data_IF_418726980012
#
_entry.id   IF_418726980012
#
_cell.length_a   1.000
_cell.length_b   1.000
_cell.length_c   1.000
_cell.angle_alpha   90.00
_cell.angle_beta   90.00
_cell.angle_gamma   90.00
#
_symmetry.space_group_name_H-M   'P 1'
#
loop_
_entity.id
_entity.type
_entity.pdbx_description
1 polymer ?
#
# COMPACT_ATOMS: atom_id res chain seq x y z
N UNK A 1 19.36 6.43 -11.65
CA UNK A 1 18.84 5.01 -11.65
C UNK A 1 19.43 4.48 -13.19
N UNK A 2 20.11 3.18 -13.13
CA UNK A 2 21.02 2.57 -14.09
C UNK A 2 19.35 2.23 -15.00
N UNK A 3 20.15 2.42 -16.16
CA UNK A 3 18.96 2.39 -17.88
C UNK A 3 17.78 1.02 -17.24
N UNK A 4 18.94 0.01 -16.68
CA UNK A 4 17.96 -1.07 -16.39
C UNK A 4 17.01 -1.29 -15.16
N UNK A 5 17.71 0.00 -14.26
CA UNK A 5 16.75 0.06 -13.14
C UNK A 5 15.73 1.16 -13.31
N UNK A 6 15.37 1.92 -14.30
CA UNK A 6 14.92 2.47 -15.35
C UNK A 6 13.84 2.06 -15.64
N UNK A 7 14.37 0.80 -16.74
CA UNK A 7 13.38 -0.54 -17.06
C UNK A 7 12.48 -1.18 -16.56
N UNK A 8 13.19 -1.43 -15.52
CA UNK A 8 12.83 -2.11 -14.39
C UNK A 8 11.44 -1.41 -13.20
N UNK A 9 12.03 -0.48 -13.15
CA UNK A 9 10.74 0.60 -12.90
C UNK A 9 9.88 1.34 -13.69
N UNK A 10 9.92 1.46 -14.40
CA UNK A 10 9.15 1.60 -15.33
C UNK A 10 8.37 0.21 -15.92
N UNK A 11 9.12 -0.71 -16.20
CA UNK A 11 7.71 -1.73 -16.08
C UNK A 11 7.24 -2.20 -14.97
N UNK A 12 7.27 -2.49 -14.24
CA UNK A 12 6.61 -2.48 -12.63
C UNK A 12 5.86 -1.15 -12.35
N UNK A 13 5.99 -0.24 -12.81
CA UNK A 13 5.38 1.14 -12.24
C UNK A 13 4.79 2.17 -13.37
N UNK A 14 4.87 1.67 -14.84
CA UNK A 14 4.97 2.13 -15.93
C UNK A 14 3.82 1.04 -17.25
N UNK A 15 4.30 0.07 -17.03
CA UNK A 15 3.27 -0.90 -18.16
C UNK A 15 2.90 -2.33 -17.64
N UNK A 16 2.09 -2.42 -16.82
CA UNK A 16 1.37 -3.25 -16.86
C UNK A 16 1.06 -4.59 -17.28
N UNK A 17 1.14 -4.69 -18.82
CA UNK A 17 1.18 -5.40 -19.74
C UNK A 17 2.14 -6.18 -19.87
N UNK A 18 2.07 -7.85 -19.08
CA UNK A 18 2.87 -8.66 -19.65
C UNK A 18 3.69 -8.98 -20.71
N UNK A 19 2.59 -8.44 -21.60
CA UNK A 19 2.89 -9.21 -23.09
C UNK A 19 3.52 -8.39 -23.93
N UNK A 20 4.10 -6.84 -23.27
CA UNK A 20 5.35 -6.06 -23.65
C UNK A 20 6.66 -6.36 -22.67
N UNK A 21 6.69 -7.21 -22.03
CA UNK A 21 8.03 -7.79 -21.28
C UNK A 21 9.03 -8.08 -22.24
N UNK A 22 10.36 -7.76 -22.04
CA UNK A 22 11.10 -9.13 -23.00
C UNK A 22 11.68 -9.97 -22.25
N UNK A 23 11.42 -11.10 -23.56
CA UNK A 23 11.19 -12.34 -23.41
C UNK A 23 11.95 -13.08 -22.54
N UNK A 24 13.32 -12.47 -22.27
CA UNK A 24 14.15 -12.76 -21.36
C UNK A 24 13.81 -12.60 -19.93
N UNK A 25 12.87 -11.54 -19.59
CA UNK A 25 11.91 -11.08 -17.89
C UNK A 25 10.84 -12.24 -17.93
N UNK A 26 10.00 -12.00 -19.14
CA UNK A 26 9.19 -13.19 -19.01
C UNK A 26 9.41 -14.71 -18.71
N UNK A 27 10.21 -14.87 -19.00
CA UNK A 27 11.30 -16.72 -18.67
C UNK A 27 12.21 -16.55 -17.93
N UNK A 28 12.27 -15.25 -17.54
CA UNK A 28 13.31 -15.04 -16.04
C UNK A 28 12.65 -16.13 -15.19
N UNK A 29 14.05 -17.23 -14.77
CA UNK A 29 14.16 -18.06 -13.37
C UNK A 29 13.95 -17.04 -12.22
N UNK A 30 14.01 -16.15 -12.10
CA UNK A 30 13.64 -14.92 -10.88
C UNK A 30 12.74 -14.87 -10.68
N UNK A 31 11.32 -14.53 -12.11
CA UNK A 31 10.10 -14.40 -11.56
C UNK A 31 9.44 -15.62 -11.77
N UNK A 32 10.05 -16.91 -12.31
CA UNK A 32 8.97 -17.79 -13.11
C UNK A 32 9.35 -19.11 -12.38
N UNK A 33 10.38 -19.01 -11.41
CA UNK A 33 10.70 -20.53 -11.31
C UNK A 33 11.74 -19.96 -9.80
N UNK A 34 12.08 -18.66 -9.40
CA UNK A 34 13.33 -18.06 -8.79
C UNK A 34 12.75 -18.99 -6.97
N UNK A 35 13.66 -19.35 -6.62
CA UNK A 35 13.97 -19.82 -5.21
C UNK A 35 13.33 -18.71 -4.47
N UNK A 36 12.21 -18.78 -3.63
CA UNK A 36 11.77 -17.99 -3.00
C UNK A 36 12.32 -18.14 -1.29
N UNK A 37 12.26 -17.41 -0.50
CA UNK A 37 12.42 -18.35 1.34
C UNK A 37 11.37 -17.45 1.45
N UNK A 38 10.39 -17.94 1.99
CA UNK A 38 9.70 -17.09 2.96
C UNK A 38 9.72 -16.07 3.84
N UNK A 39 9.89 -14.85 3.70
CA UNK A 39 10.24 -13.83 4.39
C UNK A 39 9.91 -13.94 5.95
N UNK A 40 8.83 -14.91 6.35
CA UNK A 40 8.19 -15.50 8.05
C UNK A 40 9.67 -16.21 7.86
N UNK A 41 9.66 -17.43 7.71
CA UNK A 41 11.19 -17.98 7.66
C UNK A 41 12.51 -17.42 8.25
N UNK A 42 12.81 -16.61 7.74
CA UNK A 42 13.67 -14.80 8.50
C UNK A 42 13.46 -15.19 9.91
N UNK A 43 14.64 -15.08 10.32
CA UNK A 43 15.46 -14.62 12.18
C UNK A 43 16.32 -14.00 12.05
N UNK A 44 16.11 -13.10 13.37
CA UNK A 44 16.83 -11.86 13.39
C UNK A 44 18.14 -12.28 13.65
N UNK A 45 19.37 -11.91 13.20
CA UNK A 45 20.80 -11.70 12.77
C UNK A 45 20.87 -13.30 11.48
N UNK A 46 20.21 -14.08 11.05
CA UNK A 46 20.68 -13.97 9.84
C UNK A 46 21.01 -12.92 8.79
N UNK A 47 21.88 -14.16 8.40
CA UNK A 47 22.91 -12.77 6.77
C UNK A 47 21.77 -12.84 5.68
N UNK A 48 22.23 -11.59 5.59
CA UNK A 48 21.56 -11.12 4.06
C UNK A 48 22.70 -10.17 2.97
N UNK A 49 21.91 -10.43 1.87
CA UNK A 49 22.81 -9.45 1.00
C UNK A 49 21.75 -8.69 0.23
N UNK A 50 21.78 -7.25 -0.03
CA UNK A 50 21.36 -6.23 -0.79
C UNK A 50 22.15 -6.00 -1.98
N UNK A 51 21.44 -6.15 -2.87
CA UNK A 51 21.69 -6.22 -4.29
C UNK A 51 21.16 -5.11 -5.11
N UNK A 52 22.13 -4.06 -5.62
CA UNK A 52 21.18 -2.54 -6.61
C UNK A 52 22.57 -2.13 -7.54
N UNK A 53 22.24 -1.18 -7.74
CA UNK A 53 23.01 -0.06 -8.65
C UNK A 53 23.06 1.01 -8.42
N UNK A 54 24.22 1.35 -6.85
CA UNK A 54 24.01 2.47 -6.50
C UNK A 54 24.93 3.78 -7.18
N UNK A 55 25.17 4.87 -7.20
CA UNK A 55 25.75 6.01 -7.97
C UNK A 55 26.40 5.57 -9.02
N UNK A 56 25.26 5.11 -10.21
CA UNK A 56 25.33 4.88 -11.88
C UNK A 56 26.68 3.85 -11.81
N UNK A 57 27.16 3.14 -10.77
CA UNK A 57 28.04 2.04 -10.52
C UNK A 57 27.27 0.77 -11.34
N UNK A 58 27.94 -0.05 -11.91
CA UNK A 58 27.41 -1.03 -12.16
C UNK A 58 27.05 -2.12 -10.85
N UNK A 59 26.21 -3.11 -10.88
CA UNK A 59 25.52 -4.10 -9.86
C UNK A 59 26.64 -3.92 -8.08
N UNK A 60 25.98 -3.66 -7.31
CA UNK A 60 26.68 -3.62 -6.17
C UNK A 60 25.91 -4.56 -4.97
N UNK A 61 26.89 -5.64 -4.42
CA UNK A 61 26.30 -6.12 -3.20
C UNK A 61 26.76 -5.78 -2.29
N UNK A 62 26.30 -5.55 -1.01
CA UNK A 62 26.32 -5.45 0.21
C UNK A 62 25.78 -6.59 0.97
N UNK A 63 26.83 -6.69 2.24
CA UNK A 63 26.53 -7.88 3.51
C UNK A 63 25.49 -7.26 4.58
N UNK A 64 25.17 -7.39 4.96
CA UNK A 64 24.66 -7.31 6.52
C UNK A 64 23.81 -8.53 6.95
N UNK A 65 22.54 -8.19 8.28
CA UNK A 65 21.78 -9.48 8.58
C UNK A 65 20.59 -8.55 9.23
N UNK A 66 19.77 -9.53 9.15
CA UNK A 66 18.12 -9.48 9.70
C UNK A 66 18.26 -8.42 11.07
N UNK A 67 18.50 -7.16 11.50
CA UNK A 67 18.30 -6.30 12.64
C UNK A 67 16.79 -6.26 12.94
N UNK A 68 15.46 -6.25 12.31
CA UNK A 68 14.02 -6.66 12.74
C UNK A 68 13.07 -6.58 11.51
N UNK A 69 11.99 -7.56 12.27
CA UNK A 69 11.03 -7.83 11.09
C UNK A 69 9.54 -6.86 11.78
N UNK A 70 8.79 -6.65 10.50
CA UNK A 70 7.74 -5.87 11.13
C UNK A 70 7.98 -4.05 11.34
N UNK A 71 8.62 -3.83 10.77
CA UNK A 71 8.76 -2.73 11.18
C UNK A 71 7.70 -1.38 10.68
N UNK A 72 7.27 -0.64 11.34
CA UNK A 72 6.96 0.52 10.89
C UNK A 72 7.41 2.02 11.33
N UNK A 73 7.31 2.67 10.16
CA UNK A 73 7.89 3.82 10.00
C UNK A 73 7.47 5.56 9.76
N UNK A 74 5.99 5.08 9.92
CA UNK A 74 5.49 5.90 9.32
C UNK A 74 4.81 6.75 8.80
N UNK A 75 5.97 5.93 7.48
CA UNK A 75 6.46 7.27 6.38
C UNK A 75 5.43 6.97 4.88
N UNK A 76 4.50 6.34 5.20
CA UNK A 76 3.46 6.41 3.71
C UNK A 76 2.16 7.17 4.50
N UNK A 77 1.80 8.47 4.46
CA UNK A 77 0.48 9.30 4.89
C UNK A 77 -0.21 8.48 4.07
N UNK A 78 -0.75 7.44 4.35
CA UNK A 78 -1.97 6.73 4.16
C UNK A 78 -2.92 5.88 5.57
N UNK A 79 -3.79 6.13 5.74
CA UNK A 79 -4.82 5.55 6.95
C UNK A 79 -4.57 4.09 6.81
N UNK A 80 -4.93 3.37 5.49
CA UNK A 80 -4.59 1.99 5.08
C UNK A 80 -3.24 2.01 4.73
N UNK A 81 -1.91 2.06 4.92
CA UNK A 81 -0.94 1.88 4.42
C UNK A 81 -0.91 0.63 5.38
N UNK A 82 0.22 -0.39 4.46
CA UNK A 82 0.65 -1.21 4.94
C UNK A 82 2.19 -1.09 5.46
N UNK A 83 2.63 -1.34 6.45
CA UNK A 83 4.18 -0.66 6.86
C UNK A 83 4.80 -1.89 7.28
N UNK A 84 4.87 -2.71 7.01
CA UNK A 84 5.46 -3.93 7.55
C UNK A 84 7.09 -4.29 6.70
N UNK A 85 8.07 -3.78 7.73
CA UNK A 85 9.44 -4.19 6.66
C UNK A 85 10.91 -4.97 7.37
N UNK A 86 11.57 -5.59 6.56
CA UNK A 86 12.83 -5.86 7.30
C UNK A 86 13.50 -5.28 6.95
N UNK A 87 14.22 -4.57 8.47
CA UNK A 87 15.33 -3.69 8.54
C UNK A 87 16.46 -4.73 9.00
N UNK A 88 17.62 -4.28 7.88
CA UNK A 88 18.90 -4.93 7.92
C UNK A 88 19.79 -3.13 8.14
N UNK A 89 20.77 -4.15 8.36
CA UNK A 89 22.05 -3.30 8.34
C UNK A 89 23.04 -3.49 7.34
N UNK A 90 22.87 -4.12 5.77
CA UNK A 90 23.09 -4.01 4.88
C UNK A 90 23.52 -3.10 4.23
N UNK A 91 24.35 -2.42 3.56
CA UNK A 91 24.28 -1.05 3.43
C UNK A 91 23.44 -0.65 1.45
N UNK A 92 22.45 0.26 1.96
CA UNK A 92 21.50 0.84 0.94
C UNK A 92 21.73 1.87 0.67
N UNK A 93 22.35 2.42 -0.37
CA UNK A 93 22.37 3.89 -0.77
C UNK A 93 21.36 4.05 -2.21
N UNK A 94 20.91 5.46 -2.37
CA UNK A 94 20.15 5.46 -3.29
C UNK A 94 20.29 4.92 -5.04
N UNK A 95 19.58 4.28 -5.50
CA UNK A 95 20.19 3.40 -6.42
C UNK A 95 20.14 1.72 -6.31
N UNK A 96 20.23 1.22 -4.73
CA UNK A 96 19.90 0.08 -4.27
C UNK A 96 18.37 -0.29 -4.53
N UNK A 97 17.39 1.04 -4.27
CA UNK A 97 16.23 0.87 -4.37
C UNK A 97 15.21 -0.05 -5.53
N UNK A 98 14.65 -0.96 -4.77
CA UNK A 98 14.08 -1.59 -6.00
C UNK A 98 14.88 -3.05 -6.51
N UNK A 99 16.08 -3.19 -5.93
CA UNK A 99 16.74 -4.39 -6.14
C UNK A 99 16.57 -5.15 -5.10
N UNK A 100 17.16 -6.25 -5.12
CA UNK A 100 16.83 -7.30 -4.20
C UNK A 100 17.55 -7.74 -3.17
N UNK A 101 16.52 -7.58 -1.68
CA UNK A 101 17.32 -8.74 -1.00
C UNK A 101 17.29 -10.49 -0.69
N UNK A 102 18.31 -10.71 -0.70
CA UNK A 102 18.61 -12.30 -0.84
C UNK A 102 19.22 -12.89 0.44
N UNK A 103 18.98 -14.44 0.80
CA UNK A 103 19.75 -14.93 2.46
C UNK A 103 21.01 -15.42 1.18
N UNK A 104 21.57 -16.10 1.94
CA UNK A 104 22.91 -16.69 1.81
C UNK A 104 22.95 -18.15 0.76
N UNK A 105 21.31 -18.57 0.20
CA UNK A 105 21.37 -19.37 -0.66
C UNK A 105 20.87 -18.91 -1.63
N UNK A 106 20.88 -17.47 -1.86
CA UNK A 106 20.38 -16.57 -3.11
C UNK A 106 19.18 -16.47 -3.53
N UNK A 107 18.00 -17.06 -2.29
CA UNK A 107 16.45 -16.79 -2.19
C UNK A 107 15.88 -15.70 -2.04
N UNK A 108 15.02 -15.01 -2.51
CA UNK A 108 14.59 -13.65 -2.81
C UNK A 108 13.92 -13.64 -1.72
N UNK A 109 14.44 -12.91 -0.57
CA UNK A 109 13.40 -12.55 1.21
C UNK A 109 12.69 -10.95 0.87
N UNK A 110 13.12 -10.15 0.00
CA UNK A 110 12.77 -8.84 -0.05
C UNK A 110 12.94 -7.67 -0.94
N UNK A 111 12.30 -7.03 -1.44
CA UNK A 111 13.13 -5.90 -2.46
C UNK A 111 13.71 -4.83 -1.58
N UNK A 112 14.52 -4.03 -1.45
CA UNK A 112 14.86 -2.89 -1.16
C UNK A 112 14.28 -2.14 -1.52
N UNK A 113 13.87 -0.84 0.16
CA UNK A 113 13.18 0.26 -0.64
C UNK A 113 13.70 1.39 -0.11
N UNK A 114 13.83 2.08 0.91
CA UNK A 114 14.10 3.20 1.94
C UNK A 114 15.16 2.78 3.00
N UNK A 115 15.86 4.04 3.02
CA UNK A 115 16.94 4.05 4.67
C UNK A 115 15.98 4.67 5.41
N UNK A 116 16.53 4.79 6.93
CA UNK A 116 16.29 5.78 7.48
C UNK A 116 17.27 6.79 7.98
N UNK A 117 17.48 7.89 6.76
CA UNK A 117 18.78 9.08 7.06
C UNK A 117 18.16 10.35 7.46
N UNK A 118 18.62 11.12 7.92
CA UNK A 118 18.91 12.57 8.04
C UNK A 118 19.62 13.09 6.72
N UNK A 119 20.71 12.67 6.45
CA UNK A 119 21.39 13.27 4.88
C UNK A 119 21.01 12.41 4.25
N UNK A 120 20.42 11.63 4.21
CA UNK A 120 20.16 10.71 2.76
C UNK A 120 21.03 9.67 2.19
N UNK A 121 22.09 9.19 3.46
CA UNK A 121 23.24 8.41 3.10
C UNK A 121 22.92 7.24 3.93
N UNK A 122 23.59 6.33 3.94
CA UNK A 122 23.26 5.34 4.78
C UNK A 122 24.10 5.44 5.73
N UNK A 123 23.30 5.07 7.15
CA UNK A 123 23.56 5.35 8.65
C UNK A 123 23.24 3.98 9.47
N UNK A 124 23.14 2.60 9.07
CA UNK A 124 22.92 1.55 9.55
C UNK A 124 21.79 0.94 9.44
N UNK A 125 20.53 1.69 9.17
CA UNK A 125 19.45 1.64 9.07
C UNK A 125 18.19 1.54 7.65
N UNK A 126 18.57 0.01 6.86
CA UNK A 126 18.18 0.07 5.50
C UNK A 126 16.74 -0.86 5.91
N UNK A 127 15.97 -0.81 4.90
CA UNK A 127 14.43 -1.41 5.19
C UNK A 127 14.82 -1.76 3.57
N UNK A 128 13.47 -3.08 3.65
CA UNK A 128 13.24 -3.94 2.29
C UNK A 128 11.70 -4.26 2.85
N UNK A 129 11.12 -4.08 1.70
CA UNK A 129 9.76 -4.80 1.33
C UNK A 129 9.73 -6.28 1.94
N UNK A 130 8.74 -6.67 2.43
CA UNK A 130 8.75 -8.97 2.57
C UNK A 130 8.52 -9.21 1.31
N UNK A 131 9.31 -10.51 0.61
CA UNK A 131 8.82 -11.30 -0.64
C UNK A 131 7.56 -11.45 -0.66
N UNK A 132 7.14 -12.14 0.67
CA UNK A 132 5.43 -12.49 0.46
C UNK A 132 4.56 -11.58 0.53
N UNK A 133 4.83 -10.05 0.67
CA UNK A 133 3.88 -8.98 0.44
C UNK A 133 3.91 -8.41 -1.10
N UNK A 134 5.24 -8.87 -1.74
CA UNK A 134 5.84 -8.37 -3.00
C UNK A 134 5.10 -9.46 -4.12
N UNK A 135 5.42 -10.75 -3.96
CA UNK A 135 4.53 -11.31 -4.43
C UNK A 135 3.03 -11.15 -5.23
N UNK A 136 2.87 -11.23 -3.58
CA UNK A 136 1.19 -10.89 -3.70
C UNK A 136 0.65 -9.56 -4.66
N UNK A 137 1.40 -8.55 -4.52
CA UNK A 137 1.45 -7.65 -5.12
C UNK A 137 1.97 -7.48 -6.85
N UNK A 138 2.51 -8.47 -7.35
CA UNK A 138 2.59 -8.93 -8.51
C UNK A 138 1.82 -9.41 -9.17
N UNK A 139 1.22 -10.68 -8.50
CA UNK A 139 0.36 -11.47 -9.51
C UNK A 139 -0.60 -10.75 -9.08
N UNK A 140 -0.76 -9.82 -8.52
CA UNK A 140 -2.88 -8.64 -8.66
C UNK A 140 -2.12 -8.48 -9.59
N UNK A 141 -1.45 -7.13 -10.02
CA UNK A 141 -0.86 -6.50 -11.44
C UNK A 141 -1.22 -7.34 -12.07
N UNK A 142 -0.41 -8.41 -12.10
CA UNK A 142 -0.74 -9.31 -13.77
C UNK A 142 -2.38 -10.20 -13.80
N UNK A 143 -2.69 -10.18 -12.74
CA UNK A 143 -3.82 -10.67 -13.30
C UNK A 143 -4.70 -9.85 -13.48
N UNK A 144 -5.21 -8.85 -12.64
CA UNK A 144 -6.19 -8.08 -12.28
C UNK A 144 -5.90 -6.63 -12.58
N UNK A 145 -4.52 -6.26 -12.98
CA UNK A 145 -4.12 -4.75 -12.74
C UNK A 145 -4.31 -3.74 -12.21
N UNK A 146 -4.55 -4.59 -11.21
CA UNK A 146 -4.68 -3.60 -9.98
C UNK A 146 -4.12 -4.38 -8.60
N UNK A 147 -3.90 -3.38 -7.44
CA UNK A 147 -3.72 -4.34 -6.26
C UNK A 147 -5.01 -4.71 -5.25
N UNK A 148 -5.21 -5.96 -5.23
CA UNK A 148 -5.89 -6.63 -4.22
C UNK A 148 -6.23 -6.09 -2.91
N UNK A 149 -6.37 -5.05 -2.18
CA UNK A 149 -6.49 -5.38 -0.73
C UNK A 149 -7.86 -5.57 -0.29
N UNK A 150 -7.22 -6.34 0.59
CA UNK A 150 -8.56 -7.18 1.79
C UNK A 150 -8.02 -6.20 3.11
N UNK A 151 -9.13 -5.94 3.45
CA UNK A 151 -9.38 -5.10 4.93
C UNK A 151 -10.24 -6.01 6.23
N UNK A 152 -9.53 -5.85 7.26
CA UNK A 152 -10.50 -6.60 8.43
C UNK A 152 -11.34 -5.49 9.38
N UNK A 153 -11.33 -3.91 7.96
CA UNK A 153 -12.29 -2.77 9.02
C UNK A 153 -12.41 -3.08 10.42
N UNK A 154 -11.36 -2.38 11.06
CA UNK A 154 -11.36 -2.33 12.53
C UNK A 154 -10.61 -1.03 12.90
N UNK A 155 -10.74 -0.48 13.66
CA UNK A 155 -9.88 0.85 14.66
C UNK A 155 -9.35 0.00 15.88
N UNK A 156 -7.60 0.16 15.51
CA UNK A 156 -7.05 -0.68 16.54
C UNK A 156 -5.88 -0.21 17.56
N UNK A 157 -5.02 -0.55 18.29
CA UNK A 157 -3.98 -0.04 19.05
C UNK A 157 -3.07 -1.46 19.41
N UNK A 158 -1.82 -1.28 19.02
CA UNK A 158 -0.31 -2.51 19.57
C UNK A 158 -1.27 -2.50 21.42
N UNK A 159 -1.38 -3.78 21.47
CA UNK A 159 -0.67 -3.85 23.05
C UNK A 159 0.24 -4.01 23.67
N UNK A 160 1.13 -3.18 24.00
CA UNK A 160 2.36 -2.34 24.36
C UNK A 160 2.54 -2.23 25.53
N UNK A 161 3.96 -2.15 26.37
CA UNK A 161 3.68 -1.31 27.18
C UNK A 161 2.77 -0.06 27.78
N UNK A 162 3.13 0.93 27.09
CA UNK A 162 2.56 2.17 26.90
C UNK A 162 0.53 1.84 27.49
N UNK A 163 0.35 0.78 26.39
CA UNK A 163 -1.04 0.48 26.37
C UNK A 163 -1.77 0.15 27.87
N UNK A 164 -0.56 -1.21 28.15
CA UNK A 164 -0.65 -1.67 29.15
C UNK A 164 -0.95 -0.70 30.64
N UNK A 165 0.20 0.25 30.71
CA UNK A 165 0.35 1.49 31.86
C UNK A 165 -0.46 2.44 31.70
N UNK A 166 -0.95 2.98 30.03
CA UNK A 166 -2.50 3.44 30.53
C UNK A 166 -3.71 3.07 30.35
N UNK A 167 -4.20 2.12 29.84
CA UNK A 167 -5.47 1.67 30.19
C UNK A 167 -5.64 0.43 30.47
N UNK A 168 -4.50 -0.52 30.82
CA UNK A 168 -4.99 -2.13 30.76
C UNK A 168 -5.12 -2.91 32.09
N UNK A 169 -5.71 -1.36 33.16
CA UNK A 169 -6.05 -1.92 34.25
C UNK A 169 -7.27 -1.43 34.12
N UNK A 170 -7.61 -1.09 33.55
CA UNK A 170 -9.37 -0.29 33.04
C UNK A 170 -9.96 -1.21 32.54
N UNK A 171 -9.09 -1.69 30.94
CA UNK A 171 -10.01 -2.79 30.25
C UNK A 171 -9.61 -4.35 30.98
N UNK A 172 -9.03 -4.59 31.92
CA UNK A 172 -8.49 -5.92 32.18
C UNK A 172 -7.40 -6.73 31.81
N UNK A 173 -6.59 -5.75 31.02
CA UNK A 173 -5.55 -6.38 29.43
C UNK A 173 -4.14 -6.70 30.57
N UNK A 174 -3.80 -7.48 31.12
CA UNK A 174 -2.53 -7.42 31.70
C UNK A 174 -1.21 -7.37 30.91
N UNK A 175 -0.88 -8.14 29.95
CA UNK A 175 0.23 -9.25 28.95
C UNK A 175 -0.29 -8.19 28.01
N UNK A 176 1.05 -7.67 27.64
CA UNK A 176 1.45 -7.28 26.47
C UNK A 176 2.09 -7.91 25.73
N UNK A 177 1.68 -8.06 24.05
CA UNK A 177 1.24 -8.19 22.26
C UNK A 177 -0.09 -8.58 22.33
N UNK A 178 -0.35 -8.74 20.93
CA UNK A 178 -1.58 -9.01 20.44
C UNK A 178 -1.92 -7.23 20.28
N UNK A 179 -3.06 -7.14 18.88
CA UNK A 179 -3.82 -5.95 18.44
C UNK A 179 -5.05 -5.72 19.48
N UNK A 180 -5.68 -4.57 20.40
CA UNK A 180 -6.35 -4.14 20.82
C UNK A 180 -7.72 -3.27 19.26
N UNK A 181 -8.75 -4.35 19.75
CA UNK A 181 -9.90 -3.43 18.94
C UNK A 181 -10.34 -2.31 19.51
N UNK A 182 -10.22 -1.38 19.14
CA UNK A 182 -10.63 0.01 19.97
C UNK A 182 -12.01 0.69 18.64
N UNK A 183 -12.51 -0.24 17.58
CA UNK A 183 -13.87 0.02 17.15
C UNK A 183 -13.48 -0.75 15.38
N UNK A 184 -15.46 -1.47 15.28
CA UNK A 184 -15.02 -1.78 13.87
C UNK A 184 -15.78 -1.12 12.99
N UNK A 185 -15.25 -1.39 11.74
CA UNK A 185 -16.11 -0.88 10.37
C UNK A 185 -17.65 -1.49 10.40
N UNK A 186 -18.60 -0.59 10.40
CA UNK A 186 -19.74 -0.77 10.00
C UNK A 186 -20.00 -1.81 8.43
N UNK A 187 -20.54 -3.02 8.40
CA UNK A 187 -20.37 -3.55 7.15
C UNK A 187 -19.20 -4.35 6.68
N UNK A 188 -18.10 -3.85 7.38
CA UNK A 188 -16.59 -4.61 7.38
C UNK A 188 -16.68 -5.61 7.99
N UNK A 189 -15.19 -6.58 7.37
CA UNK A 189 -15.50 -7.53 7.63
C UNK A 189 -15.21 -8.38 9.04
N UNK A 190 -14.45 -7.51 9.51
CA UNK A 190 -14.52 -7.79 11.54
C UNK A 190 -16.05 -7.81 12.28
N UNK A 191 -16.67 -6.49 11.52
CA UNK A 191 -18.21 -6.28 12.47
C UNK A 191 -19.06 -7.57 11.74
N UNK A 192 -19.17 -8.14 10.45
CA UNK A 192 -19.91 -9.41 9.88
C UNK A 192 -19.22 -10.60 10.33
N UNK A 193 -18.12 -10.89 11.04
CA UNK A 193 -17.51 -11.90 11.48
C UNK A 193 -17.58 -11.61 13.05
N UNK A 194 -18.74 -10.77 13.72
CA UNK A 194 -18.79 -10.49 14.98
C UNK A 194 -17.39 -10.41 15.74
N UNK A 195 -16.54 -9.56 15.58
CA UNK A 195 -15.57 -9.13 16.29
C UNK A 195 -15.95 -7.92 16.30
N UNK A 196 -15.64 -7.65 17.69
CA UNK A 196 -16.18 -6.17 18.47
C UNK A 196 -14.84 -5.33 19.61
N UNK A 197 -15.54 -4.20 19.29
CA UNK A 197 -14.62 -2.99 20.14
C UNK A 197 -14.07 -3.93 21.94
N UNK A 198 -13.51 -4.19 22.68
CA UNK A 198 -13.17 -5.05 23.42
C UNK A 198 -11.77 -6.12 22.75
N UNK A 199 -12.03 -7.11 22.01
CA UNK A 199 -11.23 -8.09 21.52
C UNK A 199 -9.88 -7.93 21.30
N UNK A 200 -8.72 -8.86 22.09
CA UNK A 200 -7.54 -8.08 21.41
C UNK A 200 -7.30 -9.65 20.37
N UNK A 201 -6.92 -9.06 19.20
CA UNK A 201 -6.44 -10.34 18.50
C UNK A 201 -5.14 -10.76 18.74
N UNK A 202 -4.83 -11.84 19.03
CA UNK A 202 -3.69 -12.60 19.53
C UNK A 202 -2.66 -13.22 18.35
N UNK A 203 -3.62 -14.49 16.99
CA UNK A 203 -3.55 -14.88 16.38
C UNK A 203 -4.13 -14.75 14.57
N UNK A 204 -3.78 -14.93 13.70
CA UNK A 204 -4.13 -15.16 12.48
C UNK A 204 -3.68 -16.29 11.69
N UNK A 205 -4.84 -17.27 11.47
CA UNK A 205 -4.25 -18.64 10.74
C UNK A 205 -3.04 -19.13 11.59
N UNK A 206 -2.98 -19.62 12.27
CA UNK A 206 -1.97 -20.41 13.47
C UNK A 206 -0.75 -19.48 13.73
N UNK A 207 -0.55 -17.93 12.94
CA UNK A 207 0.65 -17.08 13.39
C UNK A 207 0.38 -16.54 14.08
N UNK A 208 0.99 -16.68 15.34
CA UNK A 208 1.02 -15.38 16.61
C UNK A 208 0.75 -13.66 16.23
N UNK A 209 0.33 -12.78 16.58
CA UNK A 209 0.41 -11.96 16.27
C UNK A 209 0.79 -11.00 17.70
N UNK A 210 1.76 -10.18 17.42
CA UNK A 210 2.42 -9.83 18.64
C UNK A 210 2.07 -8.54 18.76
N UNK A 211 2.00 -7.70 17.20
CA UNK A 211 2.05 -6.43 17.20
C UNK A 211 1.02 -6.09 15.87
N UNK A 212 1.20 -4.40 15.40
CA UNK A 212 -0.27 -4.16 14.46
C UNK A 212 0.58 -4.15 13.34
N UNK A 213 1.90 -4.52 13.09
CA UNK A 213 2.49 -4.69 12.14
C UNK A 213 2.65 -5.93 11.30
N UNK A 214 2.85 -7.01 11.99
CA UNK A 214 2.04 -8.53 11.65
C UNK A 214 1.02 -8.95 11.46
N UNK A 215 -0.03 -8.05 12.31
CA UNK A 215 -1.22 -8.09 12.00
C UNK A 215 -1.83 -7.81 10.48
N UNK A 216 -1.48 -6.44 10.42
CA UNK A 216 -1.34 -5.69 8.78
C UNK A 216 -0.37 -6.66 7.46
N UNK A 217 0.84 -7.11 8.15
CA UNK A 217 1.07 -7.98 6.84
C UNK A 217 0.30 -9.21 6.69
N UNK A 218 -0.12 -9.99 7.41
CA UNK A 218 -0.88 -11.22 7.59
C UNK A 218 -1.82 -10.71 6.49
N UNK A 219 -2.65 -9.70 6.99
CA UNK A 219 -4.01 -9.35 6.02
C UNK A 219 -3.66 -8.47 4.53
N UNK A 220 -2.38 -7.98 4.59
CA UNK A 220 -1.94 -7.98 3.70
C UNK A 220 -1.64 -8.84 2.17
N UNK A 221 -1.61 -10.19 2.97
CA UNK A 221 -0.85 -11.36 1.98
C UNK A 221 -2.35 -11.73 1.36
N UNK A 222 -3.69 -11.16 1.71
CA UNK A 222 -5.05 -11.80 1.33
C UNK A 222 -5.72 -11.25 0.37
N UNK A 223 -6.76 -11.75 -0.48
CA UNK A 223 -7.24 -10.43 -1.25
C UNK A 223 -9.22 -10.81 -0.66
N UNK A 224 -9.68 -10.01 -1.13
CA UNK A 224 -11.24 -10.04 -0.96
C UNK A 224 -11.74 -11.29 -1.22
N UNK A 225 -12.85 -11.64 -0.44
CA UNK A 225 -13.46 -13.26 -0.09
C UNK A 225 -12.47 -14.16 0.36
N UNK A 226 -11.05 -13.74 0.52
CA UNK A 226 -10.09 -14.97 1.29
C UNK A 226 -11.37 -14.88 2.62
N UNK A 227 -10.90 -16.02 3.42
CA UNK A 227 -11.32 -16.56 4.82
C UNK A 227 -9.88 -16.84 5.40
N UNK A 228 -9.78 -15.94 6.32
CA UNK A 228 -8.99 -15.98 7.85
C UNK A 228 -9.13 -16.24 9.00
N UNK A 229 -8.82 -17.20 10.00
CA UNK A 229 -9.29 -17.95 11.35
C UNK A 229 -8.39 -16.70 12.33
N UNK A 230 -9.04 -15.98 13.07
CA UNK A 230 -8.55 -15.07 14.00
C UNK A 230 -8.79 -15.79 15.79
N UNK A 231 -7.40 -16.08 16.44
CA UNK A 231 -7.66 -15.96 17.44
C UNK A 231 -7.88 -14.62 18.21
N UNK A 232 -8.88 -14.16 19.20
CA UNK A 232 -9.08 -13.48 20.13
C UNK A 232 -9.05 -13.45 21.29
N UNK A 233 -9.02 -12.98 22.04
CA UNK A 233 -9.18 -12.67 23.61
C UNK A 233 -10.07 -11.63 24.16
N UNK A 234 -11.46 -12.11 24.59
CA UNK A 234 -13.11 -11.65 25.13
C UNK A 234 -13.14 -12.07 26.56
N UNK A 235 -13.28 -11.05 27.13
CA UNK A 235 -13.89 -11.19 28.19
C UNK A 235 -12.80 -12.78 29.48
N UNK A 236 -11.44 -12.65 29.19
CA UNK A 236 -10.89 -13.67 29.72
C UNK A 236 -10.65 -14.75 28.79
N UNK A 237 -11.92 -15.15 27.91
CA UNK A 237 -11.09 -16.17 26.99
C UNK A 237 -10.70 -16.11 26.00
N UNK A 238 -10.11 -17.10 24.77
CA UNK A 238 -9.75 -16.92 23.71
C UNK A 238 -10.73 -17.48 22.72
N UNK A 239 -11.30 -16.78 21.73
CA UNK A 239 -12.47 -17.54 20.82
C UNK A 239 -11.70 -17.62 19.33
N UNK A 240 -12.16 -18.70 18.84
CA UNK A 240 -11.34 -18.12 17.24
C UNK A 240 -12.66 -18.07 16.17
N UNK A 241 -12.96 -16.84 16.14
CA UNK A 241 -13.53 -16.25 14.16
C UNK A 241 -13.20 -16.50 13.32
N UNK A 242 -13.99 -16.93 12.18
CA UNK A 242 -13.96 -17.29 10.99
C UNK A 242 -14.25 -15.68 10.56
N UNK A 243 -13.46 -15.31 9.75
CA UNK A 243 -13.35 -13.87 9.05
C UNK A 243 -13.30 -14.33 7.25
N UNK A 244 -14.48 -13.64 6.96
CA UNK A 244 -14.51 -13.14 5.66
C UNK A 244 -14.00 -11.78 4.88
N UNK A 245 -12.49 -11.43 4.04
CA UNK A 245 -12.15 -10.32 4.31
C UNK A 245 -12.28 -9.64 3.01
N UNK A 246 -12.54 -8.65 3.09
CA UNK A 246 -13.86 -7.62 2.16
C UNK A 246 -12.70 -6.47 1.87
N UNK A 247 -13.50 -5.92 0.40
CA UNK A 247 -12.29 -4.56 0.57
C UNK A 247 -12.89 -3.36 0.96
N UNK A 248 -12.59 -1.75 0.62
CA UNK A 248 -12.21 -0.71 0.56
C UNK A 248 -13.97 -0.74 1.57
N UNK A 249 -14.83 -0.75 0.18
CA UNK A 249 -16.44 -0.83 -0.19
C UNK A 249 -16.59 -2.09 0.69
N UNK A 250 -15.78 -2.41 1.85
CA UNK A 250 -17.06 -3.61 2.20
C UNK A 250 -17.23 -4.46 1.76
N UNK A 251 -17.01 -4.68 0.35
CA UNK A 251 -17.42 -5.68 -0.66
C UNK A 251 -16.50 -7.06 -0.57
N UNK A 252 -17.07 -8.31 -1.21
CA UNK A 252 -16.01 -9.48 -1.29
C UNK A 252 -15.48 -9.61 -2.66
N UNK A 253 -16.14 -8.74 -3.98
CA UNK A 253 -15.48 -8.46 -5.14
C UNK A 253 -14.10 -8.39 -5.13
N UNK A 254 -13.35 -8.64 -6.16
CA UNK A 254 -11.79 -8.47 -6.46
C UNK A 254 -12.46 -7.46 -7.55
N UNK A 255 -11.85 -6.53 -7.26
CA UNK A 255 -11.60 -5.10 -8.25
C UNK A 255 -11.31 -5.66 -9.69
N UNK A 256 -11.20 -4.86 -10.97
CA UNK A 256 -10.25 -5.07 -12.24
C UNK A 256 -9.50 -3.65 -11.98
N UNK A 257 -9.15 -3.51 -13.37
CA UNK A 257 -8.20 -2.17 -13.54
C UNK A 257 -9.75 -1.01 -13.87
N UNK A 258 -10.58 -1.79 -14.90
CA UNK A 258 -12.09 -0.88 -15.15
C UNK A 258 -13.15 -0.23 -14.09
N UNK A 259 -13.01 -1.67 -12.88
CA UNK A 259 -13.64 -0.71 -11.45
C UNK A 259 -12.78 0.10 -10.26
N UNK A 260 -11.35 0.35 -10.90
CA UNK A 260 -10.74 1.36 -10.24
C UNK A 260 -11.46 2.80 -10.27
N UNK A 261 -11.98 3.45 -8.88
CA UNK A 261 -12.41 4.43 -8.61
C UNK A 261 -11.51 5.84 -9.44
N UNK A 262 -12.43 6.21 -10.01
CA UNK A 262 -11.90 7.64 -11.30
C UNK A 262 -11.04 8.14 -10.24
N UNK A 263 -11.93 8.53 -8.99
CA UNK A 263 -11.35 9.79 -8.27
C UNK A 263 -10.12 8.71 -7.78
N UNK A 264 -9.81 7.84 -7.26
CA UNK A 264 -8.56 7.78 -7.06
C UNK A 264 -7.16 7.32 -8.21
N UNK A 265 -7.83 6.92 -9.10
CA UNK A 265 -6.85 6.80 -10.98
C UNK A 265 -5.83 8.03 -10.68
N UNK A 266 -6.55 9.01 -10.29
CA UNK A 266 -6.52 10.53 -10.78
C UNK A 266 -5.40 10.84 -9.74
N UNK A 267 -5.37 10.29 -8.86
CA UNK A 267 -4.76 10.61 -7.69
C UNK A 267 -4.04 12.18 -7.24
N UNK A 268 -5.60 12.63 -6.84
CA UNK A 268 -5.97 13.80 -5.90
C UNK A 268 -6.89 14.27 -4.85
N UNK A 269 -7.23 15.02 -4.48
CA UNK A 269 -8.44 15.04 -3.33
C UNK A 269 -9.19 16.08 -3.96
N UNK A 270 -10.51 15.57 -3.94
CA UNK A 270 -11.58 16.20 -4.62
C UNK A 270 -12.64 16.86 -4.08
N UNK A 271 -13.55 18.03 -4.15
CA UNK A 271 -14.63 18.26 -3.47
C UNK A 271 -15.62 19.40 -4.33
N UNK A 272 -16.78 19.02 -3.87
CA UNK A 272 -17.52 20.07 -5.36
C UNK A 272 -17.15 21.42 -5.17
N UNK A 273 -17.32 21.76 -6.41
CA UNK A 273 -16.93 23.45 -6.65
C UNK A 273 -18.08 23.97 -6.05
N UNK A 274 -17.46 25.06 -4.84
CA UNK A 274 -18.94 25.94 -3.69
C UNK A 274 -19.73 26.53 -4.62
N UNK A 275 -20.55 26.61 -4.25
CA UNK A 275 -21.49 27.78 -5.38
C UNK A 275 -21.19 29.26 -5.35
N UNK A 276 -20.13 29.83 -4.45
CA UNK A 276 -19.47 31.21 -4.61
C UNK A 276 -18.93 31.15 -6.24
N UNK A 277 -17.62 30.05 -5.97
CA UNK A 277 -16.96 29.79 -6.83
C UNK A 277 -17.43 29.63 -8.61
N UNK A 278 -18.54 28.40 -8.18
CA UNK A 278 -19.07 28.29 -9.55
C UNK A 278 -19.66 29.59 -10.01
N UNK A 279 -20.15 30.66 -9.55
CA UNK A 279 -20.90 32.25 -9.84
C UNK A 279 -19.22 32.66 -10.51
N UNK A 280 -18.42 32.62 -9.63
CA UNK A 280 -17.33 33.49 -10.46
C UNK A 280 -16.49 33.17 -11.31
N UNK A 281 -16.92 31.93 -11.83
CA UNK A 281 -16.24 31.33 -12.62
C UNK A 281 -16.82 31.03 -13.85
N UNK A 282 -18.66 31.40 -13.80
CA UNK A 282 -19.54 31.32 -14.62
C UNK A 282 -19.82 29.92 -15.06
N UNK A 283 -19.92 29.09 -13.95
CA UNK A 283 -19.86 27.41 -14.41
C UNK A 283 -21.22 27.23 -13.64
N UNK A 284 -21.93 26.02 -14.00
CA UNK A 284 -22.94 25.34 -13.46
C UNK A 284 -22.74 24.58 -12.18
N UNK A 285 -21.34 23.86 -12.06
CA UNK A 285 -20.63 22.95 -11.28
C UNK A 285 -19.60 22.44 -11.74
N UNK A 286 -19.02 21.67 -10.99
CA UNK A 286 -17.74 20.98 -11.37
C UNK A 286 -16.91 20.59 -9.87
N UNK A 287 -15.62 19.93 -10.17
CA UNK A 287 -14.78 19.17 -9.42
C UNK A 287 -13.68 20.32 -9.05
N UNK A 288 -13.56 20.27 -8.07
CA UNK A 288 -12.72 21.29 -7.22
C UNK A 288 -11.35 20.49 -7.04
N UNK A 289 -10.42 20.40 -7.60
CA UNK A 289 -9.11 19.51 -7.45
C UNK A 289 -8.59 20.26 -5.52
N UNK A 290 -8.65 19.57 -4.67
CA UNK A 290 -8.25 20.51 -3.31
C UNK A 290 -6.68 20.16 -2.72
N UNK A 291 -6.21 18.72 -3.33
CA UNK A 291 -5.26 18.37 -3.06
C UNK A 291 -4.69 17.39 -4.50
N UNK A 292 -3.47 17.45 -4.57
CA UNK A 292 -3.02 16.16 -5.47
C UNK A 292 -0.93 15.33 -4.61
N UNK A 293 -1.54 14.49 -5.22
CA UNK A 293 -0.99 13.29 -4.60
C UNK A 293 0.22 13.42 -5.59
N UNK A 294 1.62 13.43 -4.69
CA UNK A 294 2.61 13.59 -5.92
C UNK A 294 2.79 12.18 -6.29
N UNK A 295 3.65 11.68 -7.79
CA UNK A 295 3.47 11.08 -8.38
C UNK A 295 2.10 10.04 -9.02
N UNK A 296 0.86 10.78 -8.61
CA UNK A 296 -0.14 10.56 -9.27
C UNK A 296 -0.88 11.31 -10.23
N UNK A 297 -1.50 10.59 -11.13
CA UNK A 297 -1.57 11.39 -12.60
C UNK A 297 -1.82 12.38 -13.09
N UNK A 298 -2.39 13.35 -11.85
CA UNK A 298 -2.68 14.68 -11.93
C UNK A 298 -1.31 15.47 -11.46
N UNK A 299 -0.38 15.10 -11.01
CA UNK A 299 0.42 15.27 -10.41
C UNK A 299 1.91 15.47 -11.83
N UNK A 300 1.61 14.31 -12.43
CA UNK A 300 2.36 14.53 -13.75
C UNK A 300 1.59 14.82 -14.98
N UNK A 301 0.58 15.13 -14.95
CA UNK A 301 -0.40 15.89 -15.90
C UNK A 301 0.16 16.91 -15.37
N UNK A 302 0.96 17.68 -14.50
CA UNK A 302 1.06 19.40 -13.98
C UNK A 302 0.01 20.10 -13.53
N UNK A 303 -1.49 19.41 -12.98
CA UNK A 303 -2.34 19.67 -12.64
C UNK A 303 -1.94 20.10 -11.12
N UNK A 304 -2.36 21.73 -10.93
CA UNK A 304 -2.32 22.39 -9.96
C UNK A 304 -3.61 22.56 -8.62
N UNK A 305 -3.47 22.36 -7.33
CA UNK A 305 -4.41 22.27 -6.51
C UNK A 305 -5.66 23.69 -6.97
N UNK A 306 -6.80 23.55 -6.52
CA UNK A 306 -7.68 24.60 -7.07
C UNK A 306 -7.98 24.60 -8.47
N UNK A 307 -8.05 23.56 -9.16
CA UNK A 307 -8.04 23.47 -10.80
C UNK A 307 -9.94 23.19 -10.54
N UNK A 308 -10.79 23.35 -11.39
CA UNK A 308 -12.33 23.32 -11.22
C UNK A 308 -12.35 22.23 -12.36
N UNK A 309 -12.68 20.91 -12.33
CA UNK A 309 -12.51 19.81 -13.44
C UNK A 309 -14.15 20.04 -14.00
N UNK A 310 -14.14 20.59 -14.84
CA UNK A 310 -16.06 20.41 -15.65
C UNK A 310 -16.54 19.73 -16.57
N UNK A 311 -14.93 18.85 -17.72
CA UNK A 311 -15.35 17.74 -18.19
C UNK A 311 -14.18 16.59 -18.15
N UNK A 312 -14.84 15.21 -18.42
CA UNK A 312 -13.99 14.15 -18.44
C UNK A 312 -13.91 13.63 -19.39
N UNK A 313 -12.88 13.54 -20.28
CA UNK A 313 -13.17 12.76 -21.68
C UNK A 313 -14.77 13.76 -22.51
N UNK A 314 -14.81 14.39 -22.52
CA UNK A 314 -15.14 15.25 -23.07
C UNK A 314 -16.98 15.80 -23.02
N UNK A 315 -16.97 14.97 -21.74
CA UNK A 315 -18.38 14.31 -20.75
C UNK A 315 -18.43 15.29 -19.80
N UNK A 316 -19.51 16.22 -19.48
CA UNK A 316 -19.73 16.91 -18.36
C UNK A 316 -19.53 16.90 -17.18
N UNK A 317 -19.35 17.09 -16.11
CA UNK A 317 -19.15 16.83 -14.69
C UNK A 317 -19.45 18.28 -13.46
N UNK A 318 -20.35 17.96 -12.78
CA UNK A 318 -21.28 18.99 -12.19
C UNK A 318 -21.07 18.56 -11.16
N UNK A 319 -20.58 17.85 -10.37
CA UNK A 319 -20.39 17.25 -8.85
C UNK A 319 -19.18 16.15 -8.85
N UNK A 320 -19.25 15.85 -7.61
CA UNK A 320 -17.99 14.44 -7.02
C UNK A 320 -18.68 13.14 -7.76
N UNK A 321 -20.08 13.24 -7.63
CA UNK A 321 -21.14 12.16 -7.75
C UNK A 321 -20.98 11.51 -9.02
N UNK A 322 -20.99 12.60 -9.87
CA UNK A 322 -20.75 12.49 -11.17
C UNK A 322 -19.25 11.79 -11.83
N UNK A 323 -18.44 12.15 -11.12
CA UNK A 323 -17.26 11.67 -11.25
C UNK A 323 -17.04 10.49 -11.05
N UNK A 324 -17.58 9.69 -9.43
CA UNK A 324 -17.50 8.73 -8.71
C UNK A 324 -18.44 7.59 -10.21
N UNK A 325 -19.11 8.17 -10.39
CA UNK A 325 -20.22 7.60 -11.15
C UNK A 325 -19.38 7.19 -12.80
N UNK A 326 -18.60 7.57 -12.99
CA UNK A 326 -17.58 7.54 -14.25
C UNK A 326 -17.25 6.32 -14.27
N UNK A 327 -17.25 4.96 -15.32
CA UNK A 327 -16.69 3.92 -15.71
C UNK A 327 -15.44 3.38 -16.46
N UNK A 328 -15.63 5.22 -17.31
CA UNK A 328 -14.65 4.74 -18.31
C UNK A 328 -13.32 5.31 -17.78
N UNK A 329 -11.82 4.57 -18.73
CA UNK A 329 -10.81 5.74 -17.97
C UNK A 329 -10.63 6.94 -18.57
N UNK A 330 -10.19 7.51 -18.00
CA UNK A 330 -10.49 8.92 -17.86
C UNK A 330 -9.10 9.42 -19.05
N UNK A 331 -9.23 10.20 -19.99
CA UNK A 331 -8.12 10.38 -21.16
C UNK A 331 -7.72 11.83 -20.72
N UNK A 332 -8.53 12.73 -20.56
CA UNK A 332 -8.47 13.98 -20.37
C UNK A 332 -9.41 14.49 -19.39
N UNK A 333 -9.14 15.72 -19.02
CA UNK A 333 -9.34 16.63 -18.07
C UNK A 333 -9.45 17.97 -18.68
N UNK A 334 -10.65 18.83 -18.54
CA UNK A 334 -11.46 20.11 -19.11
C UNK A 334 -11.78 21.07 -17.86
N UNK A 335 -11.14 22.32 -17.41
CA UNK A 335 -11.67 22.98 -16.81
C UNK A 335 -11.07 24.46 -16.45
N UNK A 336 -10.99 24.88 -15.54
CA UNK A 336 -10.99 25.94 -14.96
C UNK A 336 -10.45 26.43 -14.22
N UNK A 337 -9.68 27.22 -13.95
CA UNK A 337 -8.64 28.16 -12.42
C UNK A 337 -9.43 28.96 -11.62
N UNK A 338 -9.19 29.08 -10.37
CA UNK A 338 -10.17 30.22 -9.85
C UNK A 338 -9.58 31.77 -10.83
N UNK A 339 -8.57 31.69 -11.00
CA UNK A 339 -8.47 33.42 -11.68
C UNK A 339 -9.25 33.04 -12.98
N UNK A 340 -9.78 32.31 -13.65
CA UNK A 340 -10.39 32.60 -14.87
C UNK A 340 -9.72 31.61 -15.98
N UNK A 341 -8.41 31.30 -15.75
CA UNK A 341 -7.78 30.46 -16.99
C UNK A 341 -8.60 29.17 -17.18
N UNK A 342 -8.73 29.40 -18.20
CA UNK A 342 -8.99 27.64 -18.82
C UNK A 342 -7.93 26.68 -18.90
N UNK A 343 -8.07 25.85 -18.95
CA UNK A 343 -6.95 24.43 -19.35
C UNK A 343 -7.88 23.29 -19.63
N UNK A 344 -6.95 22.51 -20.31
CA UNK A 344 -7.37 21.04 -21.06
C UNK A 344 -6.07 20.45 -20.68
N UNK A 345 -5.80 19.00 -20.04
CA UNK A 345 -4.90 17.88 -19.67
C UNK A 345 -5.35 16.64 -20.34
N UNK A 346 -4.63 16.21 -21.06
CA UNK A 346 -4.28 15.10 -21.35
C UNK A 346 -3.39 13.98 -20.30
N UNK A 347 -4.18 13.12 -20.03
CA UNK A 347 -3.55 12.37 -19.20
C UNK A 347 -3.04 11.27 -19.78
N UNK A 348 -1.50 10.82 -20.24
CA UNK A 348 -1.01 9.90 -20.50
C UNK A 348 -0.59 9.04 -18.97
N UNK A 349 -1.19 7.96 -19.25
CA UNK A 349 -0.70 6.99 -18.34
C UNK A 349 0.95 6.89 -17.91
#
# INVERSE_FOLDING_TARGET
MSPAMEELYQYFVGHPNPRHWPEELRDSPVLGHGQYAFSEGLRLGEWVLAIGSPFDLQSTITAGIVSAKARQLDVIPDQFRIESFIQTDAAVNPGNSGGALVNTHGELVGINTLIKSQTGSYIGYSFAIPESIVRKVVVDLKEYGVVQRAMLGIMFRPVDQDFIDSEGEELGIKEIGGVYVAGVTEGGSASEAGIRKGDVIVEIDGLKINDAATLQEQIARHRPNDKVKLSVKRDGDVKQIDVTLRNKAGKTELITKEDVDVVEALGGKFADAGTKLCRELDIRGGVQVVGVKQGGILSRARVKQGFVITHINDAPVYSLSDMERMTEKIRSIDGIYPNGRSASYMLVE
#
